data_IF_058974963362
#
_entry.id   IF_058974963362
#
_cell.length_a   1.000
_cell.length_b   1.000
_cell.length_c   1.000
_cell.angle_alpha   90.00
_cell.angle_beta   90.00
_cell.angle_gamma   90.00
#
_symmetry.space_group_name_H-M   'P 1'
#
loop_
_entity.id
_entity.type
_entity.pdbx_description
1 polymer ?
#
# COMPACT_ATOMS: atom_id res chain seq x y z
N UNK A 1 -22.35 11.97 -12.17
CA UNK A 1 -21.07 12.67 -12.67
C UNK A 1 -20.49 12.06 -11.38
N UNK A 2 -19.25 11.26 -11.61
CA UNK A 2 -18.09 10.37 -11.03
C UNK A 2 -17.77 11.33 -10.44
N UNK A 3 -17.34 11.51 -9.23
CA UNK A 3 -16.51 12.34 -8.54
C UNK A 3 -15.05 12.63 -9.15
N UNK A 4 -14.23 11.68 -10.17
CA UNK A 4 -13.61 11.38 -10.89
C UNK A 4 -13.08 11.65 -12.12
N UNK A 5 -13.11 12.44 -12.81
CA UNK A 5 -13.07 12.75 -14.48
C UNK A 5 -11.79 11.79 -15.02
N UNK A 6 -12.39 11.11 -16.31
CA UNK A 6 -11.03 10.58 -17.07
C UNK A 6 -9.69 11.28 -16.91
N UNK A 7 -10.07 12.26 -17.00
CA UNK A 7 -8.52 13.62 -17.44
C UNK A 7 -8.06 13.16 -15.88
N UNK A 8 -8.22 13.39 -14.80
CA UNK A 8 -7.24 13.18 -13.71
C UNK A 8 -6.78 11.41 -13.29
N UNK A 9 -7.90 10.51 -13.67
CA UNK A 9 -7.88 9.12 -13.67
C UNK A 9 -7.01 8.47 -13.98
N UNK A 10 -6.81 8.71 -15.58
CA UNK A 10 -5.65 8.00 -16.71
C UNK A 10 -4.63 8.67 -16.30
N UNK A 11 -3.94 10.33 -16.10
CA UNK A 11 -2.57 10.42 -15.98
C UNK A 11 -2.15 9.79 -14.40
N UNK A 12 -3.06 10.05 -13.03
CA UNK A 12 -2.69 9.29 -12.18
C UNK A 12 -2.03 7.64 -12.46
N UNK A 13 -2.69 6.74 -13.53
CA UNK A 13 -2.95 5.17 -12.83
C UNK A 13 -1.36 5.42 -14.36
N UNK A 14 -0.94 6.30 -14.96
CA UNK A 14 -0.12 5.97 -15.72
C UNK A 14 0.88 6.45 -14.94
N UNK A 15 1.40 7.30 -14.57
CA UNK A 15 2.31 7.68 -13.69
C UNK A 15 2.77 6.85 -12.74
N UNK A 16 1.59 6.33 -11.41
CA UNK A 16 1.95 6.02 -10.62
C UNK A 16 2.19 4.47 -11.30
N UNK A 17 2.03 3.43 -12.49
CA UNK A 17 2.82 2.17 -13.05
C UNK A 17 3.89 2.57 -13.56
N UNK A 18 4.54 3.82 -14.08
CA UNK A 18 5.58 4.27 -14.87
C UNK A 18 6.56 4.13 -13.36
N UNK A 19 6.64 5.26 -12.21
CA UNK A 19 7.14 4.64 -10.91
C UNK A 19 7.23 3.53 -10.40
N UNK A 20 6.21 2.42 -10.69
CA UNK A 20 6.64 1.22 -10.17
C UNK A 20 7.53 0.57 -11.15
N UNK A 21 7.10 0.49 -12.74
CA UNK A 21 8.27 0.15 -13.60
C UNK A 21 9.70 1.14 -13.47
N UNK A 22 9.90 1.62 -13.20
CA UNK A 22 11.29 3.03 -12.87
C UNK A 22 11.84 2.25 -11.78
N UNK A 23 10.87 1.89 -10.45
CA UNK A 23 11.37 1.19 -9.32
C UNK A 23 11.82 -0.24 -9.71
N UNK A 24 11.59 -1.39 -10.12
CA UNK A 24 11.57 -2.60 -10.79
C UNK A 24 12.68 -2.63 -11.54
N UNK A 25 12.92 -1.64 -12.64
CA UNK A 25 14.53 -1.37 -13.69
C UNK A 25 15.84 -1.13 -12.54
N UNK A 26 15.20 -0.30 -11.77
CA UNK A 26 16.18 0.48 -10.90
C UNK A 26 16.57 -0.80 -9.69
N UNK A 27 15.67 -1.95 -9.05
CA UNK A 27 16.04 -2.88 -8.78
C UNK A 27 16.55 -4.07 -9.26
N UNK A 28 16.08 -4.22 -10.28
CA UNK A 28 17.13 -5.11 -11.11
C UNK A 28 18.83 -4.45 -11.48
N UNK A 29 18.74 -3.17 -11.85
CA UNK A 29 20.21 -2.27 -11.94
C UNK A 29 20.87 -2.75 -10.78
N UNK A 30 20.20 -2.30 -9.25
CA UNK A 30 20.89 -2.21 -8.50
C UNK A 30 21.72 -3.84 -7.62
N UNK A 31 20.41 -4.88 -8.14
CA UNK A 31 21.18 -6.24 -7.89
C UNK A 31 22.24 -7.00 -8.86
N UNK A 32 21.86 -6.48 -9.95
CA UNK A 32 23.21 -6.97 -11.17
C UNK A 32 24.46 -5.72 -10.99
N UNK A 33 24.51 -5.08 -11.29
CA UNK A 33 25.09 -3.78 -11.28
C UNK A 33 26.29 -3.57 -10.18
N UNK A 34 25.18 -3.25 -8.84
CA UNK A 34 25.93 -2.72 -7.70
C UNK A 34 26.15 -3.81 -6.68
N UNK A 35 25.54 -4.56 -6.84
CA UNK A 35 25.23 -5.80 -5.04
C UNK A 35 26.15 -7.00 -6.19
N UNK A 36 25.94 -7.18 -7.30
CA UNK A 36 26.42 -8.43 -7.78
C UNK A 36 25.83 -10.05 -7.41
N UNK A 37 24.33 -9.74 -7.19
CA UNK A 37 23.36 -10.71 -6.59
C UNK A 37 23.16 -11.33 -7.69
N UNK A 38 23.01 -13.13 -7.69
CA UNK A 38 21.83 -13.48 -8.43
C UNK A 38 20.72 -13.13 -8.02
N UNK A 39 20.09 -13.08 -9.56
CA UNK A 39 18.50 -13.00 -9.47
C UNK A 39 17.37 -13.57 -8.75
N UNK A 40 16.81 -13.33 -7.86
CA UNK A 40 16.37 -14.74 -6.35
C UNK A 40 14.70 -14.92 -7.35
N UNK A 41 13.83 -15.71 -6.43
CA UNK A 41 12.00 -16.00 -7.00
C UNK A 41 11.81 -14.83 -6.60
N UNK A 42 12.20 -13.87 -5.99
CA UNK A 42 11.31 -12.73 -5.36
C UNK A 42 11.93 -11.53 -6.46
N UNK A 43 12.68 -11.56 -7.29
CA UNK A 43 12.76 -10.48 -8.74
C UNK A 43 12.09 -11.38 -9.79
N UNK A 44 11.78 -12.42 -9.98
CA UNK A 44 10.65 -12.70 -11.00
C UNK A 44 9.27 -12.55 -11.05
N UNK A 45 8.51 -12.70 -9.54
CA UNK A 45 7.56 -12.78 -9.44
C UNK A 45 7.03 -10.98 -9.09
N UNK A 46 8.59 -10.11 -8.69
CA UNK A 46 8.02 -9.14 -9.16
C UNK A 46 7.97 -8.48 -10.61
N UNK A 47 8.77 -8.96 -11.28
CA UNK A 47 8.81 -8.97 -12.60
C UNK A 47 7.54 -8.86 -13.45
N UNK A 48 6.84 -10.09 -13.28
CA UNK A 48 5.52 -10.68 -13.68
C UNK A 48 4.53 -9.70 -13.01
N UNK A 49 4.26 -9.62 -11.94
CA UNK A 49 3.56 -8.65 -11.19
C UNK A 49 3.46 -7.16 -11.81
N UNK A 50 4.43 -6.65 -12.43
CA UNK A 50 4.82 -5.54 -12.61
C UNK A 50 4.03 -5.61 -14.63
N UNK A 51 4.22 -6.62 -15.39
CA UNK A 51 3.83 -6.92 -16.45
C UNK A 51 2.26 -7.14 -16.48
N UNK A 52 1.42 -7.78 -15.25
CA UNK A 52 0.01 -7.39 -14.94
C UNK A 52 -0.50 -5.98 -14.76
N UNK A 53 0.77 -5.51 -13.81
CA UNK A 53 0.32 -4.07 -13.34
C UNK A 53 -0.28 -3.45 -14.99
N UNK A 54 0.97 -3.33 -16.23
CA UNK A 54 0.99 -2.48 -17.14
C UNK A 54 -0.46 -3.04 -17.89
N UNK A 55 -0.47 -4.47 -18.10
CA UNK A 55 -2.17 -5.14 -18.66
C UNK A 55 -3.57 -3.69 -18.16
N UNK A 56 -3.40 -4.45 -16.66
CA UNK A 56 -4.18 -3.69 -16.05
C UNK A 56 -4.41 -2.34 -16.02
N UNK A 57 -3.36 -1.60 -16.25
CA UNK A 57 -3.18 0.33 -16.62
C UNK A 57 -3.81 0.13 -17.64
N UNK A 58 -3.40 -0.62 -18.91
CA UNK A 58 -3.83 -0.11 -20.11
C UNK A 58 -4.98 -0.77 -20.30
N UNK A 59 -5.99 -1.75 -19.72
CA UNK A 59 -6.91 -2.26 -19.56
C UNK A 59 -8.22 -1.17 -19.54
N UNK A 60 -7.56 0.23 -18.19
CA UNK A 60 -8.26 1.02 -17.61
C UNK A 60 -8.37 2.11 -18.46
N UNK A 61 -7.25 1.95 -19.12
CA UNK A 61 -7.25 3.26 -20.25
C UNK A 61 -8.29 3.26 -21.15
N UNK A 62 -8.37 1.98 -21.84
CA UNK A 62 -9.05 1.76 -22.67
C UNK A 62 -10.96 1.69 -22.15
N UNK A 63 -10.76 1.42 -20.93
CA UNK A 63 -12.14 1.60 -20.12
C UNK A 63 -12.84 3.02 -19.80
N UNK A 64 -11.83 3.60 -20.02
CA UNK A 64 -11.85 4.94 -19.71
C UNK A 64 -11.91 5.68 -21.17
N UNK A 65 -11.61 4.98 -22.31
CA UNK A 65 -11.40 6.06 -23.52
C UNK A 65 -13.17 5.48 -24.62
N UNK A 66 -12.93 3.80 -24.13
CA UNK A 66 -14.11 3.31 -25.35
C UNK A 66 -14.91 2.36 -24.31
N UNK A 67 -15.17 2.91 -22.91
CA UNK A 67 -15.66 2.17 -22.62
C UNK A 67 -16.57 3.13 -21.73
N UNK A 68 -17.73 2.65 -20.83
CA UNK A 68 -18.76 3.85 -19.83
C UNK A 68 -17.70 4.30 -19.11
N UNK A 69 -16.58 3.77 -18.40
CA UNK A 69 -15.81 4.93 -17.19
C UNK A 69 -16.37 4.47 -16.50
N UNK A 70 -17.15 3.42 -16.17
CA UNK A 70 -17.98 3.23 -14.90
C UNK A 70 -19.44 4.49 -14.36
N UNK A 71 -19.77 5.02 -15.62
CA UNK A 71 -20.77 5.58 -15.51
C UNK A 71 -22.16 4.91 -16.31
N UNK A 72 -23.30 4.83 -15.42
CA UNK A 72 -24.30 4.60 -15.91
C UNK A 72 -24.92 5.18 -17.38
N UNK A 73 -25.34 4.63 -18.29
CA UNK A 73 -25.74 4.57 -19.79
C UNK A 73 -27.10 5.05 -20.02
N UNK A 74 -27.48 5.48 -20.90
CA UNK A 74 -28.99 5.76 -21.24
C UNK A 74 -29.21 6.09 -22.63
N UNK A 75 -28.48 5.60 -23.85
CA UNK A 75 -28.87 5.59 -24.79
C UNK A 75 -28.09 4.28 -26.25
N UNK A 76 -28.94 4.52 -26.99
CA UNK A 76 -28.52 2.70 -27.81
C UNK A 76 -27.46 2.67 -28.04
N UNK A 77 -26.39 3.91 -28.36
CA UNK A 77 -24.96 3.37 -28.63
C UNK A 77 -24.15 3.13 -27.26
N UNK A 78 -25.18 2.95 -26.14
CA UNK A 78 -24.53 2.56 -24.70
C UNK A 78 -24.37 1.37 -24.54
N UNK A 79 -25.03 0.58 -25.69
CA UNK A 79 -25.26 -1.01 -25.28
C UNK A 79 -23.91 -1.37 -25.85
N UNK A 80 -23.27 -0.89 -26.82
CA UNK A 80 -22.09 -1.67 -27.29
C UNK A 80 -20.75 -1.32 -25.93
N UNK A 81 -20.84 0.13 -25.46
CA UNK A 81 -19.82 0.73 -24.85
C UNK A 81 -19.94 -0.07 -23.40
N UNK A 82 -21.16 -0.37 -23.03
CA UNK A 82 -21.33 -1.02 -21.87
C UNK A 82 -20.90 -2.68 -21.75
N UNK A 83 -21.00 -3.37 -23.03
CA UNK A 83 -20.61 -4.53 -23.09
C UNK A 83 -19.10 -4.57 -23.41
N UNK A 84 -18.46 -3.91 -23.76
CA UNK A 84 -16.70 -3.26 -23.88
C UNK A 84 -16.26 -3.55 -22.35
N UNK A 85 -17.38 -2.18 -21.66
CA UNK A 85 -16.88 -1.96 -19.81
C UNK A 85 -17.09 -3.61 -19.08
N UNK A 86 -18.01 -4.75 -19.64
CA UNK A 86 -18.20 -5.85 -18.97
C UNK A 86 -17.04 -6.25 -19.08
N UNK A 87 -16.86 -6.65 -20.44
CA UNK A 87 -15.92 -7.16 -20.72
C UNK A 87 -14.36 -6.97 -20.51
N UNK A 88 -14.18 -5.96 -19.82
CA UNK A 88 -12.90 -5.63 -19.86
C UNK A 88 -12.85 -5.33 -18.20
N UNK A 89 -14.01 -5.12 -17.29
CA UNK A 89 -14.22 -5.39 -16.01
C UNK A 89 -13.79 -6.45 -15.23
N UNK A 90 -14.58 -7.86 -16.17
CA UNK A 90 -14.42 -9.14 -16.25
C UNK A 90 -13.15 -9.53 -16.35
N UNK A 91 -11.73 -8.93 -17.41
CA UNK A 91 -10.63 -9.11 -17.61
C UNK A 91 -10.04 -8.48 -16.54
N UNK A 92 -10.15 -7.26 -15.88
CA UNK A 92 -9.45 -6.91 -14.78
C UNK A 92 -9.36 -7.60 -13.59
N UNK A 93 -10.90 -8.06 -13.50
CA UNK A 93 -11.19 -8.90 -11.59
C UNK A 93 -9.86 -10.11 -11.77
N UNK A 94 -10.31 -10.81 -13.08
CA UNK A 94 -9.52 -11.77 -13.48
C UNK A 94 -7.70 -11.67 -12.79
N UNK A 95 -7.06 -10.87 -13.68
CA UNK A 95 -5.94 -10.76 -14.19
C UNK A 95 -5.22 -9.53 -12.78
N UNK A 96 -6.20 -8.97 -11.67
CA UNK A 96 -5.80 -8.17 -10.81
C UNK A 96 -5.24 -9.10 -9.67
N UNK A 97 -6.09 -10.89 -9.73
CA UNK A 97 -5.53 -11.57 -8.45
C UNK A 97 -4.05 -11.67 -8.59
N UNK A 98 -3.74 -12.52 -9.66
CA UNK A 98 -2.18 -12.76 -10.04
C UNK A 98 -1.08 -11.82 -9.65
N UNK A 99 -1.50 -10.57 -10.21
CA UNK A 99 -0.75 -9.63 -9.24
C UNK A 99 -0.71 -9.34 -8.38
N UNK A 100 -1.77 -9.01 -7.11
CA UNK A 100 -1.58 -9.30 -6.09
C UNK A 100 -1.18 -10.02 -4.99
N UNK A 101 -1.46 -11.10 -5.69
CA UNK A 101 -0.08 -12.76 -5.25
C UNK A 101 1.39 -12.42 -5.30
N UNK A 102 1.77 -11.96 -7.07
CA UNK A 102 2.98 -12.38 -7.19
C UNK A 102 3.48 -11.02 -6.26
N UNK A 103 2.66 -9.66 -6.21
CA UNK A 103 3.79 -8.64 -5.55
C UNK A 103 3.70 -9.83 -4.07
N UNK A 104 3.01 -9.92 -3.12
CA UNK A 104 3.18 -10.18 -1.96
C UNK A 104 3.72 -11.28 -2.16
N UNK A 105 4.04 -12.55 -2.50
CA UNK A 105 5.00 -13.47 -2.93
C UNK A 105 6.63 -12.91 -3.28
N UNK A 106 6.88 -11.72 -3.92
CA UNK A 106 7.90 -11.31 -4.08
C UNK A 106 8.29 -10.74 -2.81
N UNK A 107 7.70 -10.05 -1.95
CA UNK A 107 7.57 -9.39 -0.04
C UNK A 107 8.40 -10.75 0.67
N UNK A 108 6.93 -11.81 0.53
CA UNK A 108 7.57 -13.03 1.14
C UNK A 108 9.01 -13.83 0.78
N UNK A 109 9.59 -13.90 -0.58
CA UNK A 109 10.29 -14.66 -0.39
C UNK A 109 11.70 -13.37 -0.58
N UNK A 110 11.45 -12.13 -0.62
CA UNK A 110 12.54 -10.91 0.46
C UNK A 110 12.68 -11.01 1.37
N UNK A 111 11.99 -11.45 2.41
CA UNK A 111 11.66 -11.60 3.65
C UNK A 111 12.71 -12.81 3.82
N UNK A 112 12.37 -13.68 3.36
CA UNK A 112 12.54 -14.94 3.63
C UNK A 112 14.25 -15.16 3.27
N UNK A 113 15.21 -14.09 2.48
CA UNK A 113 16.15 -14.40 2.39
C UNK A 113 16.73 -12.95 2.96
N UNK A 114 16.18 -12.57 3.83
CA UNK A 114 16.74 -11.33 4.95
C UNK A 114 16.84 -12.44 6.20
N UNK A 115 15.83 -13.11 6.40
CA UNK A 115 15.60 -13.16 7.83
C UNK A 115 15.72 -14.92 7.65
N UNK A 116 16.97 -15.49 7.21
CA UNK A 116 16.71 -17.00 6.68
C UNK A 116 17.56 -17.30 8.51
N UNK A 117 17.99 -17.14 9.26
CA UNK A 117 18.40 -17.53 10.92
C UNK A 117 17.49 -17.87 11.43
N UNK A 118 16.01 -17.48 11.76
CA UNK A 118 15.12 -18.53 12.60
C UNK A 118 14.31 -19.67 12.11
N UNK A 119 14.58 -20.34 12.59
CA UNK A 119 13.74 -21.59 12.14
C UNK A 119 12.31 -20.96 12.28
N UNK A 120 11.66 -20.56 13.20
CA UNK A 120 10.13 -19.88 13.62
C UNK A 120 9.70 -19.46 12.93
N UNK A 121 10.65 -18.44 11.82
CA UNK A 121 9.84 -17.21 11.03
C UNK A 121 9.95 -18.04 9.39
N UNK A 122 10.91 -19.16 9.45
CA UNK A 122 10.87 -19.56 7.98
C UNK A 122 9.66 -20.54 7.69
N UNK A 123 9.37 -21.25 9.12
CA UNK A 123 7.87 -21.66 9.25
C UNK A 123 6.78 -21.04 8.97
N UNK A 124 6.78 -20.15 9.82
CA UNK A 124 5.63 -19.11 9.25
C UNK A 124 5.23 -18.21 7.91
N UNK A 125 6.89 -17.79 7.26
CA UNK A 125 7.25 -17.54 5.97
C UNK A 125 6.42 -18.58 5.04
N UNK A 126 6.59 -19.76 5.44
CA UNK A 126 6.32 -20.62 4.28
C UNK A 126 4.54 -20.97 4.22
N UNK A 127 4.22 -20.83 5.49
CA UNK A 127 2.79 -21.09 5.62
C UNK A 127 2.43 -19.87 4.72
N UNK A 128 2.52 -18.56 5.67
CA UNK A 128 2.31 -17.69 4.32
C UNK A 128 2.04 -17.65 2.73
N UNK A 129 3.63 -18.27 2.29
CA UNK A 129 4.00 -18.56 0.73
C UNK A 129 2.77 -19.41 0.67
N UNK A 130 2.33 -20.92 1.28
CA UNK A 130 1.23 -21.54 0.67
C UNK A 130 -0.19 -20.63 0.49
N UNK A 131 -0.64 -20.05 1.82
CA UNK A 131 -1.63 -19.54 2.00
C UNK A 131 -2.07 -18.30 0.63
N UNK A 132 -1.03 -17.21 0.38
CA UNK A 132 -1.30 -16.52 -0.78
C UNK A 132 -1.57 -17.20 -2.10
N UNK A 133 -0.32 -18.05 -2.36
CA UNK A 133 -0.49 -18.85 -3.49
C UNK A 133 -2.26 -19.88 -3.52
N UNK A 134 -3.05 -20.24 -2.56
CA UNK A 134 -3.84 -20.78 -2.39
C UNK A 134 -4.92 -20.06 -2.96
N UNK A 135 -4.50 -18.81 -2.08
CA UNK A 135 -5.72 -17.89 -2.18
C UNK A 135 -5.78 -17.38 -3.28
N UNK A 136 -4.40 -16.41 -3.95
CA UNK A 136 -4.69 -16.50 -5.24
C UNK A 136 -5.47 -17.51 -6.49
N UNK A 137 -4.73 -18.65 -6.51
CA UNK A 137 -5.53 -19.93 -6.96
C UNK A 137 -6.84 -19.74 -6.85
N UNK A 138 -7.38 -20.07 -5.51
CA UNK A 138 -8.83 -19.87 -5.41
C UNK A 138 -10.16 -18.46 -6.16
N UNK A 139 -9.18 -17.49 -5.89
CA UNK A 139 -10.06 -16.25 -6.53
C UNK A 139 -10.39 -16.43 -7.66
N UNK A 140 -8.70 -16.44 -8.36
CA UNK A 140 -8.51 -16.63 -10.14
C UNK A 140 -9.69 -17.47 -10.59
N UNK A 141 -9.94 -18.83 -9.96
CA UNK A 141 -10.78 -20.31 -10.46
C UNK A 141 -12.59 -19.75 -10.25
N UNK A 142 -12.83 -19.01 -8.80
CA UNK A 142 -13.87 -18.61 -8.56
C UNK A 142 -14.54 -17.63 -9.87
N UNK A 143 -13.24 -16.52 -10.20
CA UNK A 143 -13.99 -15.52 -10.78
C UNK A 143 -14.29 -16.27 -12.29
N UNK A 144 -13.27 -16.83 -13.13
CA UNK A 144 -13.18 -18.01 -14.17
C UNK A 144 -14.83 -19.01 -13.75
N UNK A 145 -14.91 -19.49 -12.83
CA UNK A 145 -16.01 -20.57 -12.61
C UNK A 145 -17.57 -19.76 -12.44
N UNK A 146 -17.50 -18.37 -12.34
CA UNK A 146 -18.54 -17.88 -11.29
C UNK A 146 -20.33 -18.15 -12.26
N UNK A 147 -19.50 -18.75 -13.59
CA UNK A 147 -20.88 -18.70 -14.72
C UNK A 147 -20.90 -20.22 -14.97
N UNK A 148 -19.94 -20.70 -14.28
CA UNK A 148 -19.84 -22.53 -14.38
C UNK A 148 -19.10 -22.68 -16.13
N UNK A 149 -19.76 -23.71 -16.69
CA UNK A 149 -19.52 -24.14 -18.34
C UNK A 149 -20.09 -22.74 -19.05
N UNK A 150 -20.60 -22.02 -18.83
CA UNK A 150 -21.03 -20.58 -19.78
C UNK A 150 -20.34 -19.50 -19.22
N UNK A 151 -19.07 -19.66 -19.57
CA UNK A 151 -17.65 -18.09 -18.97
C UNK A 151 -18.53 -16.76 -20.14
N UNK A 152 -19.42 -17.18 -21.39
CA UNK A 152 -19.71 -15.85 -21.92
C UNK A 152 -20.57 -15.39 -21.39
N UNK A 153 -21.59 -15.39 -20.55
CA UNK A 153 -22.50 -14.69 -19.52
C UNK A 153 -22.12 -13.98 -19.02
N UNK A 154 -20.32 -13.88 -18.48
CA UNK A 154 -20.15 -12.95 -17.52
C UNK A 154 -19.60 -11.37 -17.82
N UNK A 155 -19.93 -11.55 -19.33
CA UNK A 155 -19.42 -10.99 -20.69
C UNK A 155 -20.49 -10.46 -21.32
N UNK A 156 -21.81 -10.64 -21.04
CA UNK A 156 -22.64 -10.71 -22.45
C UNK A 156 -22.92 -9.64 -21.94
N UNK A 157 -24.25 -8.70 -22.92
CA UNK A 157 -25.10 -7.86 -22.88
C UNK A 157 -26.49 -7.89 -22.39
N UNK A 158 -27.04 -9.47 -22.17
CA UNK A 158 -28.01 -9.59 -21.06
C UNK A 158 -27.66 -10.29 -20.16
N UNK A 159 -26.92 -9.18 -19.29
CA UNK A 159 -26.87 -9.07 -17.50
C UNK A 159 -28.13 -9.74 -16.84
N UNK A 160 -29.17 -9.44 -17.37
CA UNK A 160 -30.33 -10.42 -16.51
C UNK A 160 -30.35 -11.74 -16.63
N UNK A 161 -29.86 -12.34 -17.87
CA UNK A 161 -29.38 -13.86 -18.07
C UNK A 161 -28.59 -14.36 -17.34
N UNK A 162 -27.33 -13.76 -17.25
CA UNK A 162 -26.30 -14.10 -16.27
C UNK A 162 -26.99 -14.10 -14.65
N UNK A 163 -27.54 -13.07 -14.28
CA UNK A 163 -28.50 -13.04 -12.94
C UNK A 163 -28.79 -14.10 -13.03
N UNK A 164 -29.80 -15.29 -13.43
CA UNK A 164 -30.63 -16.47 -13.74
C UNK A 164 -28.86 -17.62 -13.32
N UNK A 165 -28.48 -17.68 -14.11
CA UNK A 165 -27.40 -18.97 -13.90
C UNK A 165 -25.41 -18.40 -13.20
N UNK A 166 -25.38 -17.05 -13.24
CA UNK A 166 -24.60 -16.84 -12.94
C UNK A 166 -24.37 -16.91 -11.20
N UNK A 167 -22.95 -17.00 -10.16
CA UNK A 167 -23.14 -16.91 -9.27
C UNK A 167 -22.98 -15.36 -8.71
N UNK A 168 -23.02 -14.97 -7.00
CA UNK A 168 -22.76 -13.85 -6.53
C UNK A 168 -21.88 -13.08 -6.88
N UNK A 169 -21.31 -12.35 -7.82
CA UNK A 169 -20.28 -11.25 -8.18
C UNK A 169 -19.40 -10.28 -7.03
N UNK A 170 -20.95 -9.61 -6.65
CA UNK A 170 -20.78 -8.72 -5.85
C UNK A 170 -20.25 -9.33 -4.30
N UNK A 171 -20.49 -10.58 -3.87
CA UNK A 171 -20.05 -10.95 -2.33
C UNK A 171 -19.07 -11.69 -2.72
N UNK A 172 -18.55 -12.21 -4.04
CA UNK A 172 -16.87 -12.13 -4.12
C UNK A 172 -16.35 -11.27 -4.27
N UNK A 173 -16.38 -10.25 -4.93
CA UNK A 173 -15.24 -9.07 -4.62
C UNK A 173 -15.27 -8.28 -3.48
N UNK A 174 -16.35 -8.35 -2.29
CA UNK A 174 -16.33 -8.14 -1.41
C UNK A 174 -15.33 -9.14 -0.67
N UNK A 175 -15.33 -10.76 -0.28
CA UNK A 175 -14.58 -11.49 0.19
C UNK A 175 -13.44 -11.34 -0.47
N UNK A 176 -12.80 -10.96 -1.42
CA UNK A 176 -11.77 -11.00 -2.15
C UNK A 176 -11.41 -9.77 -1.56
N UNK A 177 -11.96 -8.65 -1.04
CA UNK A 177 -11.28 -6.93 -0.71
C UNK A 177 -11.40 -7.61 0.74
N UNK A 178 -11.73 -8.05 1.92
CA UNK A 178 -11.69 -8.90 2.73
C UNK A 178 -10.66 -9.53 3.03
N UNK A 179 -10.40 -10.57 2.30
CA UNK A 179 -9.16 -11.38 2.51
C UNK A 179 -8.09 -10.70 1.73
N UNK A 180 -8.15 -9.91 1.10
CA UNK A 180 -6.92 -9.36 0.60
C UNK A 180 -6.28 -8.31 1.83
N UNK A 181 -7.45 -7.05 3.18
CA UNK A 181 -7.07 -6.96 3.52
C UNK A 181 -6.55 -7.81 5.21
N UNK A 182 -6.61 -8.88 5.08
CA UNK A 182 -6.60 -9.80 6.18
C UNK A 182 -4.72 -9.99 6.02
N UNK A 183 -4.70 -10.55 4.08
CA UNK A 183 -3.19 -11.13 3.60
C UNK A 183 -1.90 -9.98 3.74
N UNK A 184 -2.75 -8.68 3.30
CA UNK A 184 -1.86 -7.29 3.61
C UNK A 184 -1.21 -7.64 5.00
N UNK A 185 -2.36 -7.22 5.79
CA UNK A 185 -1.82 -7.14 7.57
C UNK A 185 -1.10 -7.87 7.85
N UNK A 186 -1.54 -9.46 7.47
CA UNK A 186 -0.24 -10.81 7.82
C UNK A 186 1.07 -10.79 7.22
N UNK A 187 1.22 -9.95 5.80
CA UNK A 187 2.38 -10.09 5.09
C UNK A 187 2.99 -8.79 5.86
N UNK A 188 2.59 -7.06 6.40
CA UNK A 188 3.13 -6.71 6.94
C UNK A 188 3.75 -6.66 8.79
N UNK A 189 3.03 -7.38 8.95
CA UNK A 189 3.26 -7.69 10.57
C UNK A 189 3.91 -8.70 10.73
N UNK A 190 4.48 -10.08 10.50
CA UNK A 190 5.24 -10.70 10.48
C UNK A 190 6.39 -10.14 10.52
N UNK A 191 7.13 -9.90 9.53
CA UNK A 191 8.42 -9.38 9.96
C UNK A 191 9.04 -8.36 10.93
N UNK A 192 7.41 -7.77 11.20
CA UNK A 192 7.99 -6.48 12.49
C UNK A 192 7.52 -7.98 13.70
N UNK A 193 7.43 -8.95 13.83
CA UNK A 193 7.54 -9.24 15.20
C UNK A 193 8.95 -9.69 15.52
N UNK A 194 9.08 -10.07 14.55
CA UNK A 194 10.26 -10.90 14.43
C UNK A 194 11.65 -9.81 14.67
N UNK A 195 11.43 -8.64 14.24
CA UNK A 195 12.10 -7.16 13.70
C UNK A 195 12.65 -6.44 15.20
N UNK A 196 11.01 -6.47 16.26
CA UNK A 196 11.77 -6.01 17.66
C UNK A 196 12.75 -6.83 18.68
N UNK A 197 12.68 -8.22 18.14
CA UNK A 197 13.73 -8.51 19.30
C UNK A 197 15.51 -8.73 18.29
N UNK A 198 15.37 -8.11 17.37
CA UNK A 198 16.73 -8.27 16.77
C UNK A 198 17.50 -6.68 16.54
N UNK A 199 18.90 -6.81 16.75
CA UNK A 199 19.91 -5.43 17.06
C UNK A 199 19.68 -5.32 15.28
N UNK A 200 19.14 -5.08 14.71
CA UNK A 200 19.97 -4.86 13.11
C UNK A 200 20.34 -2.99 13.03
N UNK A 201 21.53 -3.24 12.21
CA UNK A 201 22.35 -2.01 11.85
C UNK A 201 21.13 -0.97 11.72
N UNK A 202 21.14 0.21 11.87
CA UNK A 202 20.20 1.45 11.31
C UNK A 202 20.06 1.57 10.11
N UNK A 203 20.62 0.99 9.11
CA UNK A 203 20.34 0.88 8.00
C UNK A 203 19.44 0.12 7.61
N UNK A 204 19.47 -1.37 7.98
CA UNK A 204 18.24 -2.10 7.44
C UNK A 204 16.85 -1.34 8.46
N UNK A 205 17.43 -0.99 9.81
CA UNK A 205 15.76 -0.33 10.01
C UNK A 205 15.61 0.66 9.08
N UNK A 206 16.08 1.11 8.73
CA UNK A 206 14.90 2.73 7.27
C UNK A 206 14.51 1.84 6.64
N UNK A 207 14.95 0.80 5.85
CA UNK A 207 14.56 0.21 5.15
C UNK A 207 12.91 -0.54 5.31
N UNK A 208 13.20 -1.54 6.30
CA UNK A 208 12.27 -1.60 6.79
C UNK A 208 10.48 -0.55 7.34
N UNK A 209 11.24 0.23 8.05
CA UNK A 209 10.18 1.58 7.91
C UNK A 209 9.95 1.79 6.74
N UNK A 210 10.14 2.12 5.74
CA UNK A 210 9.70 2.60 4.76
C UNK A 210 8.54 1.50 3.96
N UNK A 211 9.18 0.37 4.10
CA UNK A 211 8.22 -0.59 3.19
C UNK A 211 7.16 -0.89 4.16
N UNK A 212 7.33 -0.24 6.02
CA UNK A 212 5.53 -0.73 6.42
C UNK A 212 5.11 0.56 6.36
N UNK A 213 5.79 1.54 5.81
CA UNK A 213 4.99 2.63 5.44
C UNK A 213 4.32 2.86 4.20
N UNK A 214 5.00 2.29 3.27
CA UNK A 214 4.00 2.44 1.79
C UNK A 214 3.06 0.80 2.09
N UNK A 215 2.74 0.00 2.74
CA UNK A 215 2.56 -1.15 3.22
C UNK A 215 1.31 -0.67 3.75
N UNK A 216 1.17 0.33 5.07
CA UNK A 216 0.01 1.05 5.30
C UNK A 216 -0.24 2.10 4.80
N UNK A 217 -0.04 2.66 3.57
CA UNK A 217 -0.62 3.36 2.58
C UNK A 217 -1.26 2.36 1.47
N UNK A 218 -1.01 1.26 1.36
CA UNK A 218 -1.51 0.18 0.82
C UNK A 218 -2.92 -0.33 1.17
N UNK A 219 -2.45 -0.49 2.64
CA UNK A 219 -4.04 -0.85 3.37
C UNK A 219 -4.77 0.00 3.70
N UNK A 220 -4.73 1.57 3.73
CA UNK A 220 -5.24 1.85 3.66
C UNK A 220 -6.57 2.29 2.12
N UNK A 221 -5.58 2.19 1.36
CA UNK A 221 -6.24 2.15 0.05
C UNK A 221 -7.73 1.14 -0.04
N UNK A 222 -7.17 -0.25 0.60
CA UNK A 222 -7.82 -1.51 0.85
C UNK A 222 -9.06 -1.78 1.28
N UNK A 223 -9.08 -0.77 2.75
CA UNK A 223 -9.95 0.02 3.32
C UNK A 223 -10.69 0.66 2.79
N UNK A 224 -10.55 1.41 1.94
CA UNK A 224 -11.52 2.47 1.18
C UNK A 224 -12.16 1.74 0.63
N UNK A 225 -11.62 0.82 -0.17
CA UNK A 225 -12.01 0.05 -1.33
C UNK A 225 -13.57 -0.95 -0.75
N UNK A 226 -12.72 -1.57 0.43
CA UNK A 226 -13.41 -2.81 1.12
C UNK A 226 -15.08 -1.67 1.97
N UNK A 227 -14.97 -0.89 1.94
CA UNK A 227 -16.00 0.09 2.44
C UNK A 227 -16.90 0.72 1.99
N UNK A 228 -16.58 1.02 0.64
CA UNK A 228 -17.16 0.97 -1.18
C UNK A 228 -18.34 -0.01 -1.63
N UNK A 229 -17.53 -1.45 -0.65
CA UNK A 229 -17.88 -2.69 -1.35
C UNK A 229 -19.05 -3.59 -0.30
N UNK A 230 -18.70 -3.43 0.94
CA UNK A 230 -19.43 -3.37 2.16
C UNK A 230 -21.03 -2.71 1.94
N UNK A 231 -20.99 -1.03 1.40
CA UNK A 231 -22.12 -0.22 1.07
C UNK A 231 -23.21 -0.53 -0.46
N UNK A 232 -22.15 -1.13 -1.08
CA UNK A 232 -22.66 -1.46 -2.56
C UNK A 232 -23.13 -2.54 -2.84
N UNK A 233 -22.68 -3.86 -1.76
CA UNK A 233 -23.15 -5.17 -2.14
C UNK A 233 -24.71 -5.27 -1.45
N UNK A 234 -24.76 -4.36 -0.21
CA UNK A 234 -26.69 -4.65 0.19
C UNK A 234 -27.20 -4.19 -0.66
N UNK A 235 -26.92 -2.65 -1.52
CA UNK A 235 -27.86 -2.12 -2.51
C UNK A 235 -27.83 -2.64 -3.54
N UNK A 236 -27.60 -4.04 -3.76
CA UNK A 236 -27.51 -5.22 -5.10
C UNK A 236 -26.53 -4.31 -5.88
N UNK A 237 -25.94 -3.30 -6.18
CA UNK A 237 -24.90 -2.36 -7.16
C UNK A 237 -24.61 -2.80 -7.65
N UNK A 238 -23.70 -4.48 -7.37
CA UNK A 238 -22.81 -4.67 -7.56
C UNK A 238 -23.37 -6.31 -8.67
N UNK A 239 -24.60 -6.93 -8.49
CA UNK A 239 -25.54 -7.69 -9.10
C UNK A 239 -25.80 -7.73 -10.20
N UNK A 240 -26.08 -9.10 -10.77
CA UNK A 240 -26.54 -8.84 -12.22
C UNK A 240 -27.53 -8.04 -12.58
N UNK A 241 -27.67 -7.20 -13.68
CA UNK A 241 -28.83 -6.73 -14.36
C UNK A 241 -29.27 -5.86 -13.06
N UNK A 242 -28.14 -5.13 -12.53
CA UNK A 242 -28.62 -4.04 -11.73
C UNK A 242 -29.24 -2.83 -12.35
N UNK A 243 -30.54 -2.17 -11.98
CA UNK A 243 -30.83 -1.06 -12.88
C UNK A 243 -31.27 -0.08 -11.79
N UNK A 244 -30.36 1.03 -12.08
CA UNK A 244 -31.04 2.08 -10.97
C UNK A 244 -31.95 2.48 -10.65
N UNK A 245 -32.77 2.80 -9.66
CA UNK A 245 -33.91 3.36 -9.47
C UNK A 245 -34.32 4.42 -9.99
N UNK A 246 -35.20 5.45 -10.19
CA UNK A 246 -35.09 6.65 -11.35
C UNK A 246 -35.12 7.65 -10.10
N UNK A 247 -34.98 7.42 -8.33
CA UNK A 247 -35.20 7.97 -7.47
C UNK A 247 -33.47 8.12 -6.82
N UNK A 248 -32.81 6.94 -6.72
CA UNK A 248 -32.06 6.62 -5.92
C UNK A 248 -30.72 7.25 -5.96
N UNK A 249 -30.71 8.79 -5.44
CA UNK A 249 -28.98 9.70 -4.78
C UNK A 249 -28.26 8.39 -4.75
N UNK A 250 -27.33 8.24 -5.88
CA UNK A 250 -26.21 7.43 -5.29
C UNK A 250 -25.80 8.25 -3.63
N UNK A 251 -25.08 7.22 -3.28
CA UNK A 251 -24.43 7.89 -1.89
C UNK A 251 -23.44 8.35 -2.25
N UNK A 252 -22.62 9.77 -1.49
CA UNK A 252 -21.78 10.81 -1.91
C UNK A 252 -20.73 9.55 -1.81
N UNK A 253 -20.40 8.72 -0.45
CA UNK A 253 -19.15 7.55 -0.34
C UNK A 253 -19.42 6.43 -1.60
N UNK A 254 -20.27 6.36 -2.50
CA UNK A 254 -20.33 5.21 -3.43
C UNK A 254 -19.46 6.11 -4.88
N UNK A 255 -19.79 7.34 -4.62
CA UNK A 255 -18.77 8.71 -5.89
C UNK A 255 -17.20 8.32 -5.38
N UNK A 256 -17.37 8.69 -4.22
CA UNK A 256 -16.16 9.35 -3.34
C UNK A 256 -15.03 7.79 -3.81
N UNK A 257 -15.53 6.84 -3.19
CA UNK A 257 -14.78 5.68 -3.27
C UNK A 257 -14.63 4.91 -4.67
N UNK A 258 -14.49 5.21 -5.44
CA UNK A 258 -14.46 4.15 -7.07
C UNK A 258 -13.50 3.37 -6.64
N UNK A 259 -13.92 1.57 -6.55
CA UNK A 259 -13.71 0.75 -6.09
C UNK A 259 -11.82 0.14 -7.25
N UNK A 260 -12.07 0.77 -8.25
CA UNK A 260 -11.41 0.25 -9.48
C UNK A 260 -10.20 1.67 -9.67
N UNK A 261 -10.63 2.60 -9.36
CA UNK A 261 -9.59 3.51 -8.88
C UNK A 261 -8.84 3.28 -7.49
N UNK A 262 -9.20 3.11 -6.38
CA UNK A 262 -8.62 2.12 -5.46
C UNK A 262 -8.04 1.00 -5.33
N UNK A 263 -7.85 -0.11 -6.14
CA UNK A 263 -7.70 -1.25 -6.37
C UNK A 263 -6.66 -0.93 -7.24
N UNK A 264 -6.36 0.11 -8.23
CA UNK A 264 -5.23 0.62 -9.06
C UNK A 264 -4.10 0.92 -7.93
N UNK A 265 -4.39 1.95 -7.10
CA UNK A 265 -3.28 2.79 -5.87
C UNK A 265 -3.12 1.25 -5.05
N UNK A 266 -4.06 0.65 -4.97
CA UNK A 266 -3.52 -0.51 -3.92
C UNK A 266 -2.15 -1.04 -4.25
N UNK A 267 -2.28 -1.81 -6.00
CA UNK A 267 -1.46 -2.58 -6.64
C UNK A 267 0.07 -2.04 -6.63
N UNK A 268 -0.22 -0.53 -6.90
CA UNK A 268 0.91 0.44 -7.53
C UNK A 268 1.28 0.39 -6.24
N UNK A 269 1.34 0.81 -4.97
CA UNK A 269 1.56 1.16 -3.84
C UNK A 269 2.66 -0.12 -3.30
N UNK A 270 1.67 -0.78 -3.22
CA UNK A 270 2.13 -2.46 -3.44
C UNK A 270 3.37 -2.94 -3.92
N UNK A 271 3.70 -2.32 -5.14
CA UNK A 271 4.69 -2.77 -6.09
C UNK A 271 5.88 -2.06 -5.46
N UNK A 272 5.42 -0.82 -5.32
CA UNK A 272 6.94 0.22 -4.49
C UNK A 272 6.92 -0.67 -3.78
N UNK A 273 6.34 -0.55 -2.55
CA UNK A 273 6.89 -1.07 -1.26
C UNK A 273 7.63 -2.49 -1.41
N UNK A 274 7.55 -3.29 -2.54
CA UNK A 274 8.17 -4.35 -3.04
C UNK A 274 9.61 -4.32 -3.65
N UNK A 275 9.29 -2.89 -4.47
CA UNK A 275 10.52 -2.52 -4.93
C UNK A 275 12.11 -1.52 -3.86
N UNK A 276 11.27 -1.43 -2.64
CA UNK A 276 12.35 -0.48 -2.06
C UNK A 276 13.36 -0.98 -1.56
N UNK A 277 12.95 -1.95 -0.63
CA UNK A 277 13.55 -3.15 0.09
C UNK A 277 15.07 -3.01 -0.90
N UNK A 278 15.40 -3.53 -1.88
CA UNK A 278 16.89 -3.87 -2.62
C UNK A 278 17.59 -2.65 -3.08
N UNK A 279 16.66 -1.52 -3.31
CA UNK A 279 17.37 -0.26 -3.34
C UNK A 279 17.82 0.31 -2.63
N UNK A 280 18.17 -0.14 -0.70
CA UNK A 280 18.63 0.56 0.13
C UNK A 280 20.19 1.07 -0.28
N UNK A 281 21.03 0.23 -0.62
CA UNK A 281 22.70 0.40 -1.53
C UNK A 281 22.58 2.07 -2.23
N UNK A 282 21.68 2.49 -3.39
CA UNK A 282 21.64 3.20 -4.15
C UNK A 282 20.66 4.53 -3.02
N UNK A 283 19.55 4.38 -2.95
CA UNK A 283 19.47 5.57 -1.52
C UNK A 283 20.49 5.69 -0.61
N UNK A 284 21.33 5.39 -0.53
CA UNK A 284 22.45 5.51 0.49
C UNK A 284 23.77 6.68 -0.29
N UNK A 285 23.68 5.51 -1.88
CA UNK A 285 24.86 6.50 -2.67
C UNK A 285 24.70 7.98 -3.33
N UNK A 286 23.30 7.59 -3.30
CA UNK A 286 22.31 9.07 -3.47
C UNK A 286 22.29 10.04 -3.19
N UNK A 287 22.95 9.99 -1.44
CA UNK A 287 22.26 10.97 -0.37
C UNK A 287 20.86 11.57 0.13
N UNK A 288 19.60 10.78 -0.56
CA UNK A 288 18.13 10.89 -0.29
C UNK A 288 18.20 10.49 1.54
N UNK A 289 19.14 10.07 2.42
CA UNK A 289 18.89 10.06 3.69
C UNK A 289 19.36 12.42 3.86
N UNK A 290 20.47 12.35 3.43
CA UNK A 290 20.42 14.47 3.73
C UNK A 290 19.02 15.29 3.00
N UNK A 291 18.24 14.57 2.00
CA UNK A 291 17.40 15.07 1.47
C UNK A 291 15.79 14.37 2.37
N UNK A 292 15.78 13.25 2.50
CA UNK A 292 15.03 12.70 3.66
C UNK A 292 14.61 13.50 4.61
N UNK A 293 15.98 13.74 5.65
CA UNK A 293 16.28 14.73 6.76
C UNK A 293 16.11 16.07 6.44
N UNK A 294 16.12 16.80 5.22
CA UNK A 294 16.03 18.07 5.53
C UNK A 294 14.25 18.01 5.25
N UNK A 295 13.66 17.45 4.78
CA UNK A 295 12.11 17.21 4.58
C UNK A 295 11.44 17.08 5.61
N UNK A 296 12.17 16.43 6.83
CA UNK A 296 11.46 15.70 7.39
C UNK A 296 11.74 16.79 8.77
N UNK A 297 13.25 17.40 8.42
CA UNK A 297 13.40 18.59 9.84
C UNK A 297 12.29 19.56 9.52
N UNK A 298 12.28 20.01 8.06
CA UNK A 298 10.96 21.04 7.52
C UNK A 298 9.48 20.72 8.18
N UNK A 299 8.96 20.01 7.58
CA UNK A 299 7.74 19.24 8.14
C UNK A 299 7.96 19.05 9.95
N UNK A 300 8.52 18.86 10.46
CA UNK A 300 8.86 18.74 12.00
C UNK A 300 8.62 20.42 12.42
N UNK A 301 9.42 21.04 11.67
CA UNK A 301 9.63 22.39 11.84
C UNK A 301 8.38 23.22 11.80
N UNK A 302 7.48 23.55 10.64
CA UNK A 302 6.33 23.78 10.74
C UNK A 302 5.20 23.20 11.62
N UNK A 303 5.13 21.94 12.05
CA UNK A 303 4.62 21.19 12.82
C UNK A 303 4.27 21.75 14.20
N UNK A 304 5.46 21.88 14.55
CA UNK A 304 6.21 22.71 16.25
C UNK A 304 5.99 24.71 15.99
N UNK A 305 6.13 25.05 14.81
CA UNK A 305 5.53 26.44 14.50
C UNK A 305 3.83 26.48 14.81
N UNK A 306 2.99 25.64 14.57
CA UNK A 306 1.92 25.52 14.08
C UNK A 306 1.39 25.67 15.51
N UNK A 307 2.23 24.58 16.61
CA UNK A 307 1.69 24.28 17.95
C UNK A 307 1.99 25.59 18.89
N UNK A 308 2.66 26.82 18.35
CA UNK A 308 3.33 27.85 19.26
C UNK A 308 2.15 29.22 19.46
N UNK A 309 1.73 29.14 18.37
CA UNK A 309 0.31 29.99 17.95
C UNK A 309 -1.11 29.54 18.43
N UNK A 310 -1.02 28.36 19.16
CA UNK A 310 -2.24 27.78 19.89
C UNK A 310 -2.29 27.94 21.42
N UNK A 311 -0.86 28.19 22.46
CA UNK A 311 -0.51 28.86 23.45
C UNK A 311 -0.34 29.56 23.84
N UNK A 312 -1.19 31.01 23.62
CA UNK A 312 -0.69 32.32 24.29
C UNK A 312 -1.87 32.15 25.71
N UNK A 313 -1.47 31.89 26.97
CA UNK A 313 -2.42 32.23 28.21
C UNK A 313 -2.87 34.01 28.26
N UNK A 314 -3.60 34.22 27.83
CA UNK A 314 -4.06 35.97 28.11
C UNK A 314 -4.05 35.88 29.88
N UNK A 315 -3.07 36.82 30.40
CA UNK A 315 -2.65 37.47 31.47
C UNK A 315 -3.23 38.54 31.92
N UNK A 316 -4.11 38.33 32.74
CA UNK A 316 -4.75 40.01 32.94
C UNK A 316 -3.35 40.72 33.87
N UNK A 317 -3.83 42.23 33.53
CA UNK A 317 -2.97 43.40 34.35
C UNK A 317 -3.21 43.29 35.74
N UNK A 318 -2.22 43.77 35.94
CA UNK A 318 -2.26 44.26 37.52
C UNK A 318 -0.99 45.40 37.73
N UNK A 319 -1.15 46.51 38.00
CA UNK A 319 -0.68 47.61 38.77
C UNK A 319 1.06 47.62 38.93
N UNK A 320 0.92 48.99 38.68
CA UNK A 320 2.68 49.40 39.42
C UNK A 320 3.10 49.62 40.43
N UNK A 321 4.02 49.32 40.76
CA UNK A 321 4.56 49.70 42.32
C UNK A 321 6.16 49.68 42.82
N UNK A 322 7.17 50.79 42.20
CA UNK A 322 8.31 51.76 43.18
C UNK A 322 8.83 50.88 44.25
N UNK A 323 9.54 50.64 43.74
CA UNK A 323 11.37 51.18 45.03
C UNK A 323 11.97 50.05 45.46
N UNK A 324 13.46 49.85 44.98
CA UNK A 324 14.74 50.20 45.92
C UNK A 324 14.98 48.62 46.05
N UNK A 325 16.43 49.16 45.94
CA UNK A 325 17.77 48.38 46.62
C UNK A 325 18.32 47.11 46.64
N UNK A 326 19.41 46.85 46.63
CA UNK A 326 20.64 46.67 47.10
C UNK A 326 20.89 45.45 47.43
N UNK A 327 21.36 44.18 46.80
CA UNK A 327 22.09 43.54 47.50
C UNK A 327 23.36 42.67 47.30
N UNK A 328 24.59 42.48 46.89
CA UNK A 328 25.32 41.44 46.84
C UNK A 328 25.65 40.24 45.96
N UNK A 329 26.67 40.07 45.19
CA UNK A 329 27.49 39.17 44.39
C UNK A 329 27.95 38.89 45.58
N UNK A 330 28.86 37.44 45.48
CA UNK A 330 29.74 37.34 44.24
C UNK A 330 29.98 35.89 44.32
N UNK A 331 30.42 35.64 42.98
CA UNK A 331 31.54 34.55 42.49
C UNK A 331 32.42 33.65 43.14
N UNK A 332 31.98 32.16 43.30
CA UNK A 332 33.73 31.39 43.24
C UNK A 332 33.66 29.70 43.19
N UNK A 333 34.22 29.33 41.98
CA UNK A 333 35.37 28.39 41.74
C UNK A 333 35.03 27.41 42.43
N UNK A 334 35.58 26.12 42.10
CA UNK A 334 35.99 25.48 40.97
C UNK A 334 36.08 23.86 41.15
N UNK A 335 36.80 22.86 40.08
CA UNK A 335 36.66 21.56 40.17
C UNK A 335 37.52 21.16 40.17
N UNK A 336 37.93 19.64 40.61
CA UNK A 336 39.03 18.56 40.82
C UNK A 336 38.80 17.16 40.12
N UNK A 337 40.11 16.53 39.71
CA UNK A 337 39.55 15.55 38.98
C UNK A 337 40.34 13.98 39.39
N UNK A 338 40.65 13.12 37.95
CA UNK A 338 41.00 11.67 38.43
C UNK A 338 42.28 11.08 38.66
N UNK A 339 42.91 9.89 38.97
CA UNK A 339 43.82 9.29 39.08
C UNK A 339 44.69 9.45 39.81
N UNK A 340 45.08 7.74 40.55
CA UNK A 340 45.91 6.82 39.65
C UNK A 340 45.98 5.60 40.46
N UNK A 341 46.70 4.27 39.90
CA UNK A 341 46.77 2.90 40.45
C UNK A 341 48.35 3.19 41.15
N UNK A 342 49.10 2.57 41.85
CA UNK A 342 48.42 0.92 41.50
C UNK A 342 49.50 -0.20 42.74
N UNK A 343 49.39 -1.44 42.57
CA UNK A 343 50.02 -2.61 43.36
C UNK A 343 49.94 -3.53 44.72
N UNK A 344 49.93 -4.34 44.51
CA UNK A 344 50.46 -5.63 45.33
C UNK A 344 49.94 -6.70 46.08
N UNK A 345 50.12 -7.63 46.36
CA UNK A 345 49.62 -9.07 46.87
C UNK A 345 48.87 -9.93 48.15
N UNK A 346 48.42 -10.83 48.45
CA UNK A 346 48.50 -12.22 49.32
C UNK A 346 47.46 -12.99 49.23
N UNK A 347 48.06 -14.40 48.70
CA UNK A 347 47.32 -15.67 48.92
C UNK A 347 46.48 -16.00 49.49
N UNK A 348 45.98 -17.41 49.55
CA UNK A 348 45.60 -18.67 50.25
C UNK A 348 43.89 -18.23 50.51
N UNK A 349 43.03 -19.02 50.12
CA UNK A 349 42.14 -19.99 50.44
C UNK A 349 41.22 -20.93 49.59
#
# INVERSE_FOLDING_TARGET
MSFYPFSVTIPVYVIFTAVGILLTALRFWTRVALTRQHLGADDWFIAGGVVILMACTALQCLNALHGTGGEAVSTEDAVERAVTAHKINFIMVVIEKPAFGAIKLSLLFFYRRIFTVRRSFRLANNILIVIIILWTVAFVLSDLLICGTKLSLSFDANQKLAAAHCGDKGLMLLLFAITSFVTDVSVLIVPLFYIRGLQMPKQQKWGAGLIFLLGLMSTVACILRMIFLCIAYPMGRMSWGYEAKPKDKTPLVLQVFNPTFWVMIEMCLGTWAANLPPLGPLLHSIGIRACLSRAYRRFSSAYLSGNHDREKPTAPEAETGVLNRENEWPNSFVPVPTHPEPAGPEDMV
#
